data_IF_862512540322
#
_entry.id   IF_862512540322
#
_cell.length_a   1.000
_cell.length_b   1.000
_cell.length_c   1.000
_cell.angle_alpha   90.00
_cell.angle_beta   90.00
_cell.angle_gamma   90.00
#
_symmetry.space_group_name_H-M   'P 1'
#
loop_
_entity.id
_entity.type
_entity.pdbx_description
1 polymer ?
#
# COMPACT_ATOMS: atom_id res chain seq x y z
N UNK A 1 -22.63 -48.05 -9.67
CA UNK A 1 -21.54 -48.98 -10.00
C UNK A 1 -20.04 -48.02 -9.45
N UNK A 2 -19.22 -49.03 -8.98
CA UNK A 2 -17.85 -48.97 -8.66
C UNK A 2 -17.12 -47.56 -8.41
N UNK A 3 -16.40 -47.78 -7.14
CA UNK A 3 -15.21 -46.84 -6.40
C UNK A 3 -14.01 -47.24 -7.31
N UNK A 4 -12.99 -45.83 -7.27
CA UNK A 4 -11.65 -46.61 -6.92
C UNK A 4 -10.83 -44.99 -6.38
N UNK A 5 -10.48 -45.16 -5.16
CA UNK A 5 -9.18 -44.52 -4.82
C UNK A 5 -8.30 -45.06 -5.58
N UNK A 6 -7.15 -44.13 -4.78
CA UNK A 6 -5.70 -44.57 -5.27
C UNK A 6 -5.01 -43.64 -4.09
N UNK A 7 -4.46 -44.19 -3.20
CA UNK A 7 -3.06 -43.68 -2.17
C UNK A 7 -2.09 -44.08 -3.24
N UNK A 8 -0.65 -42.96 -3.25
CA UNK A 8 0.57 -43.58 -3.23
C UNK A 8 1.43 -43.19 -1.93
N UNK A 9 1.98 -43.95 -1.80
CA UNK A 9 2.83 -44.62 -0.79
C UNK A 9 4.59 -43.32 -0.50
N UNK A 10 5.42 -43.72 0.96
CA UNK A 10 6.57 -43.19 0.93
C UNK A 10 7.76 -43.86 0.60
N UNK A 11 8.40 -42.56 0.24
CA UNK A 11 10.05 -43.38 0.29
C UNK A 11 11.02 -42.78 1.36
N UNK A 12 11.16 -43.69 1.42
CA UNK A 12 12.43 -43.20 2.70
C UNK A 12 13.71 -43.95 2.01
N UNK A 13 14.77 -43.14 1.89
CA UNK A 13 16.27 -43.22 2.04
C UNK A 13 17.53 -42.66 3.26
N UNK A 14 18.09 -44.04 3.42
CA UNK A 14 19.23 -43.76 4.45
C UNK A 14 20.72 -44.82 3.91
N UNK A 15 21.47 -43.84 4.78
CA UNK A 15 23.16 -44.45 4.81
C UNK A 15 23.87 -44.18 3.73
N UNK A 16 25.08 -43.62 4.45
CA UNK A 16 26.57 -44.26 4.40
C UNK A 16 27.30 -43.39 3.30
N UNK A 17 28.99 -43.23 3.85
CA UNK A 17 29.64 -43.93 4.54
C UNK A 17 31.21 -42.91 4.43
N UNK A 18 31.87 -42.35 5.25
CA UNK A 18 32.77 -42.40 5.59
C UNK A 18 34.39 -42.26 4.59
N UNK A 19 35.62 -41.96 5.38
CA UNK A 19 36.95 -41.66 5.13
C UNK A 19 37.58 -40.59 4.20
N UNK A 20 38.65 -39.94 4.39
CA UNK A 20 39.38 -39.65 5.88
C UNK A 20 40.56 -39.40 5.20
N UNK A 21 41.40 -38.37 5.83
CA UNK A 21 42.97 -38.20 5.91
C UNK A 21 43.39 -38.05 7.45
N UNK A 22 44.17 -38.77 7.68
CA UNK A 22 45.32 -38.49 8.76
C UNK A 22 46.70 -38.25 8.19
N UNK A 23 46.95 -37.26 9.03
CA UNK A 23 48.70 -36.73 8.93
C UNK A 23 49.25 -36.28 9.98
N UNK A 24 49.39 -37.16 11.07
CA UNK A 24 50.36 -36.69 11.87
C UNK A 24 51.83 -36.21 11.29
N UNK A 25 53.06 -35.87 11.30
CA UNK A 25 54.00 -35.75 12.73
C UNK A 25 54.51 -34.03 12.43
N UNK A 26 54.98 -33.00 13.14
CA UNK A 26 56.13 -33.55 14.57
C UNK A 26 56.10 -32.17 15.13
N UNK A 27 56.13 -32.53 16.45
CA UNK A 27 57.41 -32.00 17.50
C UNK A 27 57.23 -29.95 17.32
N UNK A 28 57.01 -28.96 18.55
CA UNK A 28 57.73 -28.05 18.54
C UNK A 28 57.29 -27.44 20.25
N UNK A 29 57.42 -28.07 20.99
CA UNK A 29 57.12 -27.21 22.53
C UNK A 29 57.31 -25.54 22.35
N UNK A 30 56.24 -24.69 22.60
CA UNK A 30 56.20 -23.59 23.05
C UNK A 30 55.08 -22.65 23.79
N UNK A 31 55.51 -23.30 25.65
CA UNK A 31 55.03 -22.06 26.20
C UNK A 31 53.26 -21.81 26.11
N UNK A 32 52.47 -22.41 27.39
CA UNK A 32 51.28 -21.42 27.36
C UNK A 32 51.48 -19.81 27.76
N UNK A 33 50.57 -19.59 27.17
CA UNK A 33 50.93 -18.50 27.22
C UNK A 33 48.73 -18.35 27.81
N UNK A 34 48.09 -18.29 28.96
CA UNK A 34 46.52 -17.30 28.93
C UNK A 34 46.32 -16.43 28.26
N UNK A 35 46.05 -16.33 27.11
CA UNK A 35 44.77 -15.42 26.42
C UNK A 35 44.16 -15.19 26.69
N UNK A 36 43.44 -14.14 27.50
CA UNK A 36 42.31 -13.41 27.86
C UNK A 36 41.23 -14.13 26.44
N UNK A 37 40.48 -14.63 27.12
CA UNK A 37 39.14 -14.57 26.12
C UNK A 37 38.57 -12.87 25.97
N UNK A 38 39.11 -12.38 25.34
CA UNK A 38 38.43 -10.93 24.95
C UNK A 38 37.22 -11.08 24.21
N UNK A 39 35.85 -10.77 25.21
CA UNK A 39 34.54 -10.80 24.94
C UNK A 39 34.79 -9.61 24.05
N UNK A 40 34.41 -10.32 22.34
CA UNK A 40 34.53 -8.94 21.57
C UNK A 40 32.91 -8.03 21.97
N UNK A 41 33.01 -6.75 21.96
CA UNK A 41 31.82 -6.29 22.29
C UNK A 41 31.11 -6.82 21.31
N UNK A 42 29.46 -6.99 21.70
CA UNK A 42 28.57 -7.14 20.54
C UNK A 42 28.43 -5.89 19.60
N UNK A 43 27.99 -6.00 18.70
CA UNK A 43 28.23 -5.26 16.95
C UNK A 43 27.46 -4.09 17.51
N UNK A 44 27.72 -2.84 17.67
CA UNK A 44 27.18 -2.27 18.20
C UNK A 44 26.04 -2.39 17.09
N UNK A 45 25.16 -2.04 17.91
CA UNK A 45 23.74 -1.99 17.36
C UNK A 45 23.13 -0.91 16.78
N UNK A 46 23.26 -0.87 15.29
CA UNK A 46 23.18 0.13 14.41
C UNK A 46 21.65 0.72 14.33
N UNK A 47 21.06 1.43 15.62
CA UNK A 47 19.88 2.33 15.95
C UNK A 47 19.73 2.54 14.38
N UNK A 48 18.14 2.81 13.66
CA UNK A 48 18.02 3.28 12.42
C UNK A 48 17.71 4.85 12.39
N UNK A 49 18.72 5.58 11.63
CA UNK A 49 18.56 7.15 12.15
C UNK A 49 17.23 7.84 11.41
N UNK A 50 16.61 8.18 12.92
CA UNK A 50 15.26 8.94 12.05
C UNK A 50 15.64 10.07 11.51
N UNK A 51 14.79 10.71 10.37
CA UNK A 51 14.76 11.38 9.40
C UNK A 51 13.22 12.51 9.22
N UNK A 52 13.56 13.74 9.12
CA UNK A 52 12.60 14.01 8.64
C UNK A 52 11.77 13.43 7.69
N UNK A 53 10.75 14.02 6.71
CA UNK A 53 9.56 13.63 5.46
C UNK A 53 10.36 14.60 5.06
N UNK A 54 10.67 14.66 3.46
CA UNK A 54 11.24 15.23 2.44
C UNK A 54 13.09 15.09 2.83
N UNK A 55 13.32 14.49 3.53
CA UNK A 55 14.95 14.64 3.92
C UNK A 55 15.20 13.03 3.28
N UNK A 56 15.92 12.84 2.48
CA UNK A 56 16.65 11.84 1.61
C UNK A 56 17.55 10.66 2.17
N UNK A 57 17.39 9.68 2.49
CA UNK A 57 18.51 8.53 3.19
C UNK A 57 19.20 7.75 1.83
N UNK A 58 20.09 7.24 2.02
CA UNK A 58 20.76 6.20 1.10
C UNK A 58 21.08 5.05 2.15
N UNK A 59 20.27 3.86 2.14
CA UNK A 59 20.26 2.88 3.10
C UNK A 59 21.36 1.73 2.61
N UNK A 60 21.03 0.68 2.95
CA UNK A 60 22.02 -0.78 2.76
C UNK A 60 22.19 -0.83 0.72
N UNK A 61 23.02 -1.43 0.64
CA UNK A 61 22.93 -1.40 -0.84
C UNK A 61 23.01 -0.13 -1.64
N UNK A 62 23.25 0.84 -1.15
CA UNK A 62 23.24 2.03 -1.98
C UNK A 62 22.05 3.02 -2.13
N UNK A 63 20.75 2.10 -2.17
CA UNK A 63 20.12 2.47 -2.53
C UNK A 63 19.15 3.88 -1.99
N UNK A 64 19.06 5.21 -2.77
CA UNK A 64 18.50 6.39 -2.55
C UNK A 64 17.08 6.94 -2.65
N UNK A 65 16.57 7.15 -1.07
CA UNK A 65 14.96 7.27 -0.75
C UNK A 65 14.97 8.21 -0.21
N UNK A 66 14.14 9.01 -1.05
CA UNK A 66 13.46 10.51 -0.22
C UNK A 66 11.82 9.51 0.01
N UNK A 67 11.03 10.24 1.52
CA UNK A 67 9.87 9.88 1.65
C UNK A 67 9.25 11.49 1.95
N UNK A 68 7.92 12.06 0.83
CA UNK A 68 7.63 12.98 0.58
C UNK A 68 6.09 13.41 1.00
N UNK A 69 5.69 14.17 1.62
CA UNK A 69 4.52 14.55 1.47
C UNK A 69 3.27 13.54 1.68
N UNK A 70 3.60 13.38 2.87
CA UNK A 70 2.63 12.08 3.65
C UNK A 70 1.00 12.69 3.81
N UNK A 71 0.00 11.94 3.45
CA UNK A 71 -1.09 12.17 3.81
C UNK A 71 -2.19 11.25 3.89
N UNK A 72 -2.89 11.26 5.07
CA UNK A 72 -3.88 9.99 5.54
C UNK A 72 -4.82 10.17 4.86
N UNK A 73 -5.58 9.21 4.41
CA UNK A 73 -6.44 8.99 3.35
C UNK A 73 -7.37 7.74 3.85
N UNK A 74 -8.78 7.67 3.84
CA UNK A 74 -9.36 6.23 4.32
C UNK A 74 -9.96 5.68 2.72
N UNK A 75 -9.73 6.05 1.65
CA UNK A 75 -9.47 4.76 0.63
C UNK A 75 -8.33 4.94 -0.12
N UNK A 76 -7.42 4.31 -1.40
CA UNK A 76 -6.73 4.35 -1.93
C UNK A 76 -7.18 3.76 -3.58
N UNK A 77 -6.92 4.62 -4.54
CA UNK A 77 -7.10 3.45 -5.65
C UNK A 77 -5.86 2.48 -6.02
N UNK A 78 -5.87 1.42 -6.01
CA UNK A 78 -4.69 0.41 -6.07
C UNK A 78 -4.56 -0.31 -7.66
N UNK A 79 -3.58 -0.65 -7.91
CA UNK A 79 -3.00 -0.53 -9.68
C UNK A 79 -1.90 -2.00 -9.68
N UNK A 80 -3.32 -3.07 -10.07
CA UNK A 80 -2.90 -4.54 -9.92
C UNK A 80 -3.03 -4.71 -11.81
N UNK A 81 -2.08 -4.39 -12.19
CA UNK A 81 -2.26 -4.72 -13.93
C UNK A 81 -2.87 -6.46 -14.40
N UNK A 82 -3.87 -6.11 -14.67
CA UNK A 82 -4.67 -5.32 -15.45
C UNK A 82 -5.67 -4.48 -14.69
N UNK A 83 -6.18 -4.44 -13.84
CA UNK A 83 -7.39 -3.92 -12.91
C UNK A 83 -6.94 -3.08 -11.78
N UNK A 84 -7.77 -1.98 -12.21
CA UNK A 84 -7.81 -0.99 -10.88
C UNK A 84 -8.62 -1.11 -10.19
N UNK A 85 -8.77 -0.78 -8.56
CA UNK A 85 -9.44 -0.84 -7.53
C UNK A 85 -8.91 0.53 -6.52
N UNK A 86 -10.59 0.48 -5.95
CA UNK A 86 -10.80 1.49 -4.79
C UNK A 86 -10.92 0.52 -3.92
N UNK A 87 -9.65 0.71 -2.70
CA UNK A 87 -9.24 -0.42 -1.38
C UNK A 87 -10.26 0.73 -0.51
N UNK A 88 -11.12 0.37 -0.37
CA UNK A 88 -12.34 1.50 0.76
C UNK A 88 -13.05 0.70 1.74
N UNK A 89 -13.64 1.39 3.03
CA UNK A 89 -14.50 0.90 4.30
C UNK A 89 -13.28 0.03 5.36
N UNK A 90 -13.48 0.47 6.68
CA UNK A 90 -12.61 0.22 7.58
C UNK A 90 -10.99 0.49 7.59
N UNK A 91 -10.68 0.74 6.46
CA UNK A 91 -9.06 0.82 6.51
C UNK A 91 -8.63 2.22 6.08
N UNK A 92 -7.74 2.40 6.73
CA UNK A 92 -6.79 3.62 6.37
C UNK A 92 -5.90 3.87 6.05
N UNK A 93 -4.42 4.66 5.28
CA UNK A 93 -3.88 5.01 4.24
C UNK A 93 -2.96 5.59 4.78
N UNK A 94 -1.59 5.37 4.99
CA UNK A 94 -0.70 6.73 5.10
C UNK A 94 -0.29 7.24 3.63
N UNK A 95 -0.35 8.01 2.72
CA UNK A 95 0.05 8.34 1.26
C UNK A 95 1.10 8.98 1.39
N UNK A 96 2.13 7.81 0.38
CA UNK A 96 3.15 9.05 0.89
C UNK A 96 3.87 9.07 -0.98
N UNK A 97 5.01 10.10 -1.35
CA UNK A 97 5.58 10.10 -2.51
C UNK A 97 6.78 9.28 -2.06
N UNK A 98 7.46 8.38 -3.06
CA UNK A 98 8.29 7.99 -2.61
C UNK A 98 9.35 7.88 -3.66
N UNK A 99 10.25 8.74 -3.68
CA UNK A 99 11.49 9.36 -4.68
C UNK A 99 12.97 8.93 -4.71
N UNK A 100 14.03 9.20 -5.68
CA UNK A 100 14.63 8.35 -6.03
C UNK A 100 15.18 6.56 -6.72
N UNK A 101 16.09 6.03 -5.90
CA UNK A 101 15.58 4.92 -6.57
C UNK A 101 14.67 4.10 -7.05
N UNK A 102 14.48 3.41 -7.86
CA UNK A 102 13.39 2.43 -8.25
C UNK A 102 13.11 0.69 -8.22
N UNK A 103 14.18 0.46 -7.54
CA UNK A 103 14.47 -0.64 -7.47
C UNK A 103 14.14 -0.97 -5.48
N UNK A 104 13.40 -0.51 -5.14
CA UNK A 104 12.76 -1.09 -3.83
C UNK A 104 11.17 -2.19 -4.29
N UNK A 105 10.92 -3.00 -3.45
CA UNK A 105 9.70 -3.83 -2.93
C UNK A 105 8.85 -3.20 -2.14
N UNK A 106 7.83 -2.27 -2.82
CA UNK A 106 6.66 -1.31 -2.08
C UNK A 106 6.10 -2.22 -0.35
N UNK A 107 6.45 -3.26 -0.72
CA UNK A 107 6.02 -4.08 0.99
C UNK A 107 7.21 -4.04 1.86
N UNK A 108 8.31 -3.53 1.17
CA UNK A 108 8.99 -3.16 2.39
C UNK A 108 8.93 -2.03 3.04
N UNK A 109 8.01 -1.64 2.81
CA UNK A 109 7.60 0.47 3.46
C UNK A 109 6.90 -0.10 4.54
N UNK A 110 6.81 0.10 5.89
CA UNK A 110 5.64 0.48 6.78
C UNK A 110 5.60 1.08 7.57
N UNK A 111 4.69 1.18 8.71
CA UNK A 111 4.40 2.00 9.61
C UNK A 111 5.02 1.87 10.71
N UNK A 112 6.01 2.75 11.77
CA UNK A 112 6.53 2.64 12.79
C UNK A 112 5.60 3.52 13.81
N UNK A 113 5.07 3.24 14.76
CA UNK A 113 4.31 4.19 15.80
C UNK A 113 4.58 3.80 16.40
N UNK A 114 4.82 4.91 17.47
CA UNK A 114 5.21 4.99 18.90
C UNK A 114 6.82 4.09 18.85
N UNK A 115 7.24 3.96 17.96
CA UNK A 115 8.60 2.85 18.20
C UNK A 115 8.37 1.72 17.76
N UNK A 116 7.46 1.34 17.63
CA UNK A 116 7.33 -0.08 17.36
C UNK A 116 6.95 -0.15 16.11
N UNK A 117 7.45 -0.95 14.92
CA UNK A 117 7.23 -1.03 13.69
C UNK A 117 5.41 -2.13 13.68
N UNK A 118 4.43 -1.81 12.82
CA UNK A 118 3.28 -2.33 12.52
C UNK A 118 3.73 -3.38 11.09
N UNK A 119 3.46 -4.26 11.45
CA UNK A 119 3.12 -5.17 10.44
C UNK A 119 2.10 -4.95 9.26
N UNK A 120 1.76 -5.01 7.99
CA UNK A 120 0.41 -4.29 7.67
C UNK A 120 -0.31 -5.57 7.70
N UNK A 121 -1.51 -5.28 7.85
CA UNK A 121 -2.50 -6.71 7.77
C UNK A 121 -2.18 -7.71 6.26
N UNK A 122 -2.33 -9.16 6.87
CA UNK A 122 -2.15 -10.08 5.80
C UNK A 122 -2.73 -10.25 4.54
N UNK A 123 -3.38 -9.10 4.56
CA UNK A 123 -4.83 -9.32 3.23
C UNK A 123 -4.62 -7.63 2.67
N UNK A 124 -3.50 -6.96 2.96
CA UNK A 124 -3.32 -5.34 2.65
C UNK A 124 -2.00 -5.46 2.33
N UNK A 125 -1.23 -6.38 1.45
CA UNK A 125 -0.17 -6.06 1.18
C UNK A 125 0.29 -5.18 -0.52
N UNK A 126 -0.68 -4.70 -1.11
CA UNK A 126 -0.83 -3.85 -1.95
C UNK A 126 -0.55 -2.32 -1.70
N UNK A 127 0.63 -1.81 -1.60
CA UNK A 127 1.23 -0.74 -1.55
C UNK A 127 0.86 0.79 -2.86
N UNK A 128 0.97 0.05 -3.89
CA UNK A 128 0.97 0.54 -5.20
C UNK A 128 -0.52 1.43 -5.46
N UNK A 129 -0.47 2.97 -5.20
CA UNK A 129 -1.53 3.43 -5.32
C UNK A 129 -1.19 4.44 -7.20
N UNK A 130 -2.36 4.55 -7.10
CA UNK A 130 -2.75 5.31 -8.40
C UNK A 130 -2.76 6.72 -8.08
N UNK A 131 -2.21 7.72 -8.55
CA UNK A 131 -1.80 9.14 -8.12
C UNK A 131 -3.54 10.19 -8.59
N UNK A 132 -4.21 9.23 -8.24
CA UNK A 132 -5.30 10.24 -8.91
C UNK A 132 -6.17 10.80 -7.80
N UNK A 133 -6.11 12.36 -8.03
CA UNK A 133 -6.52 12.94 -6.83
C UNK A 133 -5.28 13.47 -6.19
N UNK A 134 -4.26 12.96 -6.81
CA UNK A 134 -2.75 13.32 -5.82
C UNK A 134 -1.62 13.28 -7.29
N UNK A 135 -1.07 14.33 -7.19
CA UNK A 135 0.35 14.25 -7.93
C UNK A 135 1.47 14.09 -6.59
N UNK A 136 2.62 12.67 -7.41
CA UNK A 136 3.32 12.55 -6.65
C UNK A 136 4.90 12.69 -7.37
N UNK A 137 6.09 13.21 -6.92
CA UNK A 137 7.06 13.12 -7.80
C UNK A 137 7.85 12.33 -7.76
N UNK A 138 7.49 11.24 -7.23
CA UNK A 138 8.02 9.74 -6.99
C UNK A 138 6.80 8.60 -7.05
N UNK A 139 7.24 7.81 -6.57
CA UNK A 139 5.88 6.64 -6.80
C UNK A 139 5.04 6.69 -5.75
N UNK A 140 3.66 6.71 -5.65
CA UNK A 140 2.59 6.84 -4.72
C UNK A 140 2.82 5.81 -3.86
N UNK A 141 2.77 5.63 -3.19
CA UNK A 141 2.44 4.41 -2.21
C UNK A 141 1.61 4.62 -1.15
N UNK A 142 0.46 3.86 -0.67
CA UNK A 142 -0.14 3.53 0.40
C UNK A 142 0.16 2.51 1.48
N UNK A 143 0.27 3.33 2.75
CA UNK A 143 0.82 2.34 3.79
C UNK A 143 -0.60 2.36 4.77
N UNK A 144 -0.80 1.15 5.12
CA UNK A 144 -2.26 0.67 5.89
C UNK A 144 -1.62 1.15 7.00
N UNK A 145 -2.52 1.95 7.61
CA UNK A 145 -2.60 1.86 9.22
C UNK A 145 -3.88 1.87 10.02
N UNK A 146 -3.74 1.26 11.52
CA UNK A 146 -5.00 1.62 11.84
C UNK A 146 -5.68 3.11 12.65
N UNK A 147 -7.17 3.09 12.77
CA UNK A 147 -7.10 4.33 12.84
C UNK A 147 -7.33 4.60 14.69
N UNK A 148 -6.21 4.45 15.29
CA UNK A 148 -5.90 4.36 16.82
C UNK A 148 -4.99 5.92 16.22
N UNK A 149 -5.39 6.66 17.70
CA UNK A 149 -4.34 7.76 18.46
C UNK A 149 -2.63 7.14 18.95
N UNK A 150 -2.05 8.17 18.37
CA UNK A 150 -0.46 7.54 17.88
C UNK A 150 0.16 9.29 18.76
N UNK A 151 1.02 8.98 19.82
CA UNK A 151 2.29 9.74 20.22
C UNK A 151 2.92 10.40 18.96
N UNK A 152 3.55 9.28 18.11
CA UNK A 152 4.61 9.52 17.13
C UNK A 152 4.36 8.35 16.05
N UNK A 153 4.40 8.62 14.92
CA UNK A 153 4.41 7.88 13.90
C UNK A 153 5.85 7.85 13.09
N UNK A 154 6.59 7.07 11.97
CA UNK A 154 6.55 7.33 10.88
C UNK A 154 6.81 6.32 9.72
N UNK A 155 7.26 6.53 8.75
CA UNK A 155 7.53 5.36 7.84
C UNK A 155 8.66 4.60 7.64
N UNK A 156 8.62 3.42 8.12
CA UNK A 156 9.86 3.12 8.38
C UNK A 156 10.45 2.17 6.78
N UNK A 157 11.81 1.86 5.98
CA UNK A 157 12.15 0.80 5.08
C UNK A 157 12.78 -0.12 5.42
N UNK A 158 12.24 -1.26 5.66
CA UNK A 158 12.40 -2.31 6.40
C UNK A 158 12.07 -3.53 5.19
N UNK A 159 13.78 -3.69 4.19
CA UNK A 159 13.74 -4.78 3.22
C UNK A 159 14.23 -6.12 4.64
N UNK A 160 13.54 -7.28 3.80
CA UNK A 160 14.20 -8.73 4.58
C UNK A 160 13.98 -8.56 5.95
N UNK A 161 12.92 -8.01 6.64
CA UNK A 161 12.53 -7.68 7.76
C UNK A 161 13.65 -6.84 8.64
N UNK A 162 14.64 -6.02 8.34
CA UNK A 162 15.94 -4.79 8.81
C UNK A 162 15.29 -3.73 8.60
N UNK A 163 14.94 -2.90 9.57
CA UNK A 163 14.74 -1.51 9.46
C UNK A 163 16.29 -0.79 9.56
N UNK A 164 15.94 -0.27 8.05
CA UNK A 164 17.48 0.20 7.96
C UNK A 164 17.57 1.87 7.66
N UNK A 165 16.21 2.19 7.57
CA UNK A 165 15.64 3.83 7.68
C UNK A 165 14.08 4.24 8.05
N UNK A 166 14.27 5.08 8.92
CA UNK A 166 12.58 5.43 9.51
C UNK A 166 13.13 7.33 8.88
N UNK A 167 11.69 7.72 8.29
CA UNK A 167 11.33 9.19 8.54
C UNK A 167 9.64 9.08 9.39
N UNK A 168 10.05 10.14 10.22
CA UNK A 168 9.28 10.39 10.94
C UNK A 168 8.13 11.09 10.21
N UNK A 169 6.58 10.97 10.59
CA UNK A 169 5.94 12.17 10.42
C UNK A 169 5.61 13.03 10.97
N UNK A 170 4.69 14.66 10.64
CA UNK A 170 4.41 15.42 10.99
C UNK A 170 3.52 15.20 11.93
N UNK A 171 3.60 16.33 13.14
CA UNK A 171 1.86 16.37 13.99
C UNK A 171 0.73 16.18 13.02
N UNK A 172 0.68 16.63 12.18
CA UNK A 172 -0.55 16.89 11.54
C UNK A 172 -1.15 15.56 11.00
N UNK A 173 -0.14 15.15 10.21
CA UNK A 173 -0.47 13.56 9.89
C UNK A 173 -0.72 12.15 10.91
N UNK A 174 -0.14 12.88 11.99
CA UNK A 174 -0.22 11.81 13.13
C UNK A 174 -1.71 11.50 13.63
N UNK A 175 -1.94 13.37 14.12
CA UNK A 175 -3.33 13.55 14.31
C UNK A 175 -4.57 13.30 13.51
N UNK A 176 -4.38 13.10 12.13
CA UNK A 176 -5.03 12.62 11.02
C UNK A 176 -5.77 10.90 11.62
N UNK A 177 -4.77 10.40 12.59
CA UNK A 177 -4.63 8.52 12.39
C UNK A 177 -5.99 8.00 13.08
N UNK A 178 -6.44 8.99 13.94
CA UNK A 178 -8.03 8.43 14.50
C UNK A 178 -9.44 8.85 13.99
N UNK A 179 -8.88 10.01 13.11
CA UNK A 179 -10.19 10.78 12.39
C UNK A 179 -10.31 10.31 11.33
N UNK A 180 -11.46 9.24 11.17
CA UNK A 180 -11.62 8.27 9.46
C UNK A 180 -12.40 9.55 8.53
N UNK A 181 -12.54 9.94 7.45
CA UNK A 181 -13.13 10.64 6.93
C UNK A 181 -14.34 9.85 6.35
N UNK A 182 -15.68 10.04 6.92
CA UNK A 182 -16.81 9.57 6.43
C UNK A 182 -17.56 10.40 5.33
N UNK A 183 -17.16 9.94 3.77
CA UNK A 183 -17.38 10.19 2.72
C UNK A 183 -18.69 9.62 2.40
N UNK A 184 -20.17 10.19 2.06
CA UNK A 184 -21.46 9.74 1.81
C UNK A 184 -21.76 10.08 0.37
N UNK A 185 -22.22 9.54 -0.82
CA UNK A 185 -22.67 9.28 -1.94
C UNK A 185 -24.06 9.78 -1.55
N UNK A 186 -24.34 11.33 -1.89
CA UNK A 186 -25.93 11.49 -2.19
C UNK A 186 -26.35 11.35 -3.02
N UNK A 187 -25.86 11.32 -4.96
CA UNK A 187 -25.98 11.45 -5.97
C UNK A 187 -25.39 11.10 -6.73
N UNK A 188 -25.65 10.04 -7.62
CA UNK A 188 -25.10 9.90 -9.02
C UNK A 188 -26.03 10.23 -10.04
N UNK A 189 -25.70 10.63 -11.21
CA UNK A 189 -26.66 11.05 -12.51
C UNK A 189 -25.46 10.92 -13.61
N UNK A 190 -26.59 9.84 -14.54
CA UNK A 190 -25.63 10.40 -15.92
C UNK A 190 -26.12 11.18 -16.51
N UNK A 191 -25.76 12.38 -17.25
CA UNK A 191 -25.66 13.52 -17.59
C UNK A 191 -24.84 13.57 -19.21
N UNK A 192 -25.09 14.22 -19.99
CA UNK A 192 -24.13 14.65 -21.32
C UNK A 192 -23.95 16.22 -20.91
N UNK A 193 -22.01 16.01 -21.37
CA UNK A 193 -21.22 16.58 -21.30
C UNK A 193 -20.96 17.14 -23.06
N UNK A 194 -21.15 17.92 -23.72
CA UNK A 194 -20.20 18.12 -24.78
C UNK A 194 -20.51 17.21 -26.04
N UNK A 195 -21.93 16.45 -25.84
CA UNK A 195 -21.98 14.79 -26.59
C UNK A 195 -21.30 13.69 -25.97
N UNK A 196 -20.72 13.67 -25.03
CA UNK A 196 -20.05 13.17 -24.34
C UNK A 196 -20.77 12.11 -23.13
N UNK A 197 -20.98 10.92 -22.84
CA UNK A 197 -21.51 10.60 -21.48
C UNK A 197 -20.77 11.42 -20.42
N UNK A 198 -21.27 11.86 -19.58
CA UNK A 198 -20.74 12.16 -18.13
C UNK A 198 -21.42 11.61 -17.38
N UNK A 199 -20.69 11.74 -15.78
CA UNK A 199 -20.76 11.31 -14.72
C UNK A 199 -20.80 12.40 -13.65
N UNK A 200 -22.03 13.21 -13.08
CA UNK A 200 -22.07 13.91 -12.14
C UNK A 200 -22.20 13.59 -10.82
N UNK A 201 -21.84 13.36 -9.37
CA UNK A 201 -21.67 12.93 -8.14
C UNK A 201 -21.36 14.22 -7.53
N UNK A 202 -22.70 14.17 -6.75
CA UNK A 202 -22.96 14.73 -5.06
C UNK A 202 -22.37 13.92 -3.98
N UNK A 203 -21.35 14.26 -3.21
CA UNK A 203 -20.62 13.84 -1.95
C UNK A 203 -20.54 14.62 -1.10
N UNK A 204 -21.37 14.37 0.23
CA UNK A 204 -21.29 14.85 1.23
C UNK A 204 -20.08 13.88 2.41
N UNK A 205 -19.24 15.15 2.98
CA UNK A 205 -18.15 14.51 4.05
C UNK A 205 -18.59 15.07 5.39
N UNK A 206 -19.02 13.98 6.10
CA UNK A 206 -19.81 14.17 7.21
C UNK A 206 -18.93 13.14 8.88
N UNK A 207 -17.36 13.34 7.96
CA UNK A 207 -16.50 12.80 8.92
C UNK A 207 -15.93 14.01 9.67
N UNK A 208 -15.27 14.00 10.56
CA UNK A 208 -14.80 15.11 11.12
C UNK A 208 -13.53 16.04 10.67
N UNK A 209 -12.89 15.57 9.45
CA UNK A 209 -11.45 16.01 8.47
C UNK A 209 -11.70 16.14 7.07
N UNK A 210 -11.16 16.86 6.34
CA UNK A 210 -11.07 16.62 5.07
C UNK A 210 -10.99 15.22 4.46
N UNK A 211 -11.84 14.98 3.46
CA UNK A 211 -11.37 13.48 3.09
C UNK A 211 -11.42 14.25 1.13
N UNK A 212 -10.51 12.68 0.27
CA UNK A 212 -10.92 12.33 -1.11
C UNK A 212 -11.97 11.71 -0.98
N UNK A 213 -12.31 11.88 -2.16
CA UNK A 213 -13.50 11.01 -2.55
C UNK A 213 -13.04 10.00 -3.86
N UNK A 214 -12.72 8.57 -3.63
CA UNK A 214 -11.73 8.11 -4.64
C UNK A 214 -12.98 7.34 -5.32
N UNK A 215 -13.05 6.84 -6.80
CA UNK A 215 -14.06 5.98 -6.81
C UNK A 215 -13.52 5.72 -8.74
N UNK A 216 -14.21 4.61 -9.38
CA UNK A 216 -14.23 3.95 -10.41
C UNK A 216 -15.18 3.97 -11.12
N UNK A 217 -14.93 4.24 -12.27
CA UNK A 217 -16.19 4.32 -13.39
C UNK A 217 -15.46 3.20 -14.68
N UNK A 218 -16.76 2.34 -14.68
CA UNK A 218 -16.13 1.23 -15.90
C UNK A 218 -17.10 1.03 -17.00
N UNK A 219 -17.26 0.59 -17.73
CA UNK A 219 -18.07 -0.20 -19.10
C UNK A 219 -18.85 -1.50 -18.36
N UNK A 220 -19.74 -1.63 -18.76
CA UNK A 220 -20.52 -2.80 -18.31
C UNK A 220 -20.21 -4.07 -18.58
N UNK A 221 -19.78 -3.73 -20.12
CA UNK A 221 -19.50 -5.05 -21.08
C UNK A 221 -18.02 -5.38 -21.07
N UNK A 222 -16.70 -4.98 -20.04
CA UNK A 222 -15.57 -4.75 -20.08
C UNK A 222 -15.24 -5.62 -18.53
N UNK A 223 -14.95 -6.69 -18.05
CA UNK A 223 -14.53 -6.59 -16.74
C UNK A 223 -13.23 -6.24 -15.96
N UNK A 224 -12.46 -6.10 -16.76
CA UNK A 224 -11.09 -5.62 -16.50
C UNK A 224 -10.50 -4.00 -16.96
N UNK A 225 -11.75 -3.18 -17.13
CA UNK A 225 -11.59 -1.80 -17.44
C UNK A 225 -12.20 -1.14 -16.32
N UNK A 226 -11.88 0.37 -16.64
CA UNK A 226 -12.49 0.65 -15.34
C UNK A 226 -11.07 2.36 -15.22
N UNK A 227 -11.79 3.65 -15.69
CA UNK A 227 -10.97 4.94 -14.98
C UNK A 227 -10.91 5.08 -13.49
N UNK A 228 -10.35 5.41 -13.12
CA UNK A 228 -9.75 6.34 -11.81
C UNK A 228 -10.24 7.42 -11.03
N UNK A 229 -11.15 7.89 -10.60
CA UNK A 229 -11.34 9.60 -10.37
C UNK A 229 -12.04 9.49 -8.83
N UNK A 230 -10.95 11.33 -8.55
CA UNK A 230 -11.23 11.42 -7.42
C UNK A 230 -10.90 13.04 -7.23
N UNK A 231 -11.96 13.92 -5.93
CA UNK A 231 -12.09 14.82 -5.79
C UNK A 231 -11.90 15.08 -3.86
N UNK A 232 -11.39 16.41 -3.81
CA UNK A 232 -11.36 16.22 -2.15
C UNK A 232 -12.88 17.05 -1.65
N UNK A 233 -13.08 16.65 -0.98
CA UNK A 233 -14.60 16.90 0.14
C UNK A 233 -13.99 17.86 1.17
N UNK A 234 -13.97 18.80 1.58
CA UNK A 234 -14.06 19.68 2.95
C UNK A 234 -14.87 19.16 3.64
N UNK A 235 -14.64 19.26 5.22
CA UNK A 235 -15.35 18.76 6.60
C UNK A 235 -16.70 18.84 6.34
N UNK A 236 -17.76 18.86 6.21
CA UNK A 236 -19.00 18.98 6.62
C UNK A 236 -19.61 19.81 5.60
N UNK A 237 -18.99 19.53 4.50
CA UNK A 237 -19.30 20.19 3.32
C UNK A 237 -19.87 18.89 2.39
N UNK A 238 -20.34 19.19 0.90
CA UNK A 238 -21.25 18.65 0.14
C UNK A 238 -20.89 19.19 -1.38
N UNK A 239 -19.83 18.24 -2.23
CA UNK A 239 -19.48 18.75 -2.99
C UNK A 239 -19.88 17.95 -4.42
N UNK A 240 -19.89 18.78 -5.50
CA UNK A 240 -20.71 18.36 -6.49
C UNK A 240 -19.56 18.18 -7.82
N UNK A 241 -19.44 16.77 -8.21
CA UNK A 241 -18.34 17.16 -9.54
C UNK A 241 -18.29 16.24 -10.66
N UNK A 242 -18.75 16.91 -12.12
CA UNK A 242 -18.83 16.02 -13.09
C UNK A 242 -17.51 15.69 -13.70
N UNK A 243 -17.79 14.22 -13.79
CA UNK A 243 -16.53 13.85 -14.58
C UNK A 243 -16.76 13.09 -15.96
N UNK A 244 -15.97 12.88 -17.11
CA UNK A 244 -16.33 13.12 -18.36
C UNK A 244 -15.25 11.56 -18.57
N UNK A 245 -15.84 10.13 -18.60
CA UNK A 245 -15.10 8.93 -18.48
C UNK A 245 -14.46 8.64 -20.01
N UNK A 246 -13.58 8.36 -20.57
CA UNK A 246 -13.02 8.13 -21.29
C UNK A 246 -13.77 6.52 -22.29
N UNK A 247 -13.59 5.74 -21.30
CA UNK A 247 -13.41 4.54 -21.74
C UNK A 247 -14.80 4.08 -21.66
N UNK A 248 -15.85 4.76 -21.98
CA UNK A 248 -17.68 4.61 -21.69
C UNK A 248 -18.31 5.17 -23.19
N UNK A 249 -16.86 6.33 -23.64
CA UNK A 249 -17.60 7.00 -24.95
C UNK A 249 -18.59 6.61 -25.83
N UNK A 250 -17.94 5.04 -26.25
CA UNK A 250 -18.90 4.47 -27.26
C UNK A 250 -20.47 4.55 -26.87
N UNK A 251 -20.81 4.75 -25.81
CA UNK A 251 -21.92 4.98 -25.75
C UNK A 251 -23.09 6.09 -26.15
N UNK A 252 -24.43 5.49 -26.53
CA UNK A 252 -25.16 6.95 -26.47
C UNK A 252 -25.52 7.03 -25.13
N UNK A 253 -25.27 8.66 -25.09
CA UNK A 253 -25.90 9.35 -23.51
C UNK A 253 -27.15 9.21 -23.02
N UNK A 254 -28.42 8.68 -24.07
CA UNK A 254 -29.40 8.62 -24.20
C UNK A 254 -30.11 7.27 -23.26
N UNK A 255 -28.89 6.01 -23.89
CA UNK A 255 -28.87 4.87 -23.46
C UNK A 255 -27.96 4.22 -22.72
N UNK A 256 -27.42 5.57 -21.66
CA UNK A 256 -26.37 5.25 -20.79
C UNK A 256 -27.35 4.92 -19.44
N UNK A 257 -27.24 3.82 -19.00
CA UNK A 257 -27.63 3.56 -17.09
C UNK A 257 -26.90 2.86 -16.53
N UNK A 258 -26.68 2.74 -15.13
CA UNK A 258 -25.83 1.86 -14.14
C UNK A 258 -26.83 0.75 -14.43
N UNK A 259 -25.81 0.08 -14.39
CA UNK A 259 -25.98 -1.52 -13.89
C UNK A 259 -26.30 -1.87 -12.68
N UNK A 260 -26.21 -1.92 -11.97
CA UNK A 260 -26.68 -1.59 -10.55
C UNK A 260 -26.84 0.29 -9.76
N UNK A 261 -28.00 0.17 -9.07
CA UNK A 261 -28.12 1.34 -7.77
C UNK A 261 -27.55 1.73 -7.56
N UNK A 262 -27.09 3.04 -7.56
CA UNK A 262 -25.63 3.34 -6.88
C UNK A 262 -26.63 3.70 -5.06
N UNK A 263 -25.69 3.74 -4.20
CA UNK A 263 -25.82 3.56 -2.73
C UNK A 263 -24.95 4.85 -2.16
N UNK A 264 -24.51 4.95 -0.78
CA UNK A 264 -24.19 6.06 -0.37
C UNK A 264 -22.58 5.41 -0.06
N UNK A 265 -22.12 4.14 0.16
CA UNK A 265 -21.37 3.97 -0.43
C UNK A 265 -20.31 3.07 -1.35
N UNK A 266 -21.42 3.73 -2.31
CA UNK A 266 -20.70 2.74 -4.25
C UNK A 266 -19.68 4.06 -4.02
N UNK A 267 -18.75 3.03 -4.63
CA UNK A 267 -17.15 3.69 -4.76
C UNK A 267 -16.94 3.06 -6.68
N UNK A 268 -17.81 2.04 -6.84
CA UNK A 268 -17.41 1.31 -8.33
C UNK A 268 -18.81 1.66 -9.18
N UNK A 269 -18.69 2.40 -10.20
CA UNK A 269 -19.98 2.65 -10.85
C UNK A 269 -20.00 1.87 -12.19
N UNK A 270 -20.32 1.13 -12.65
CA UNK A 270 -20.50 0.31 -14.20
C UNK A 270 -21.49 0.97 -14.50
N UNK A 271 -21.80 1.37 -16.21
CA UNK A 271 -22.21 2.23 -16.81
C UNK A 271 -22.16 1.54 -18.29
N UNK A 272 -23.84 1.12 -18.49
CA UNK A 272 -24.12 0.50 -19.85
C UNK A 272 -25.07 -1.16 -19.44
N UNK A 273 -25.43 -1.27 -20.90
CA UNK A 273 -25.61 -3.28 -20.40
C UNK A 273 -25.02 -4.27 -19.88
N UNK A 274 -24.83 -5.05 -19.65
CA UNK A 274 -24.26 -6.48 -19.04
C UNK A 274 -24.75 -7.08 -20.24
N UNK A 275 -23.81 -7.42 -21.65
CA UNK A 275 -24.15 -8.38 -22.69
C UNK A 275 -24.64 -9.65 -22.24
#
# INVERSE_FOLDING_TARGET
MKRRRVLATLGTAAFGSMAGCAGETDRGSDESTLTDETTAPPPPTIEPKRRGTGESARVADGVFLTIADPSVRSSVVVYNSPVLSVQGAGVQFVVVSVEGDTDFEPSSFVLERDGAIQSPPPQQTQQHVGGVARECDGRCLGIPVEAEAAESAGIAYRPDDQVLAVWGLDDSTVAAFPNVPDLRLQSAIITEQEGDVAVELSVENVGERDGVFLFIIAPAWVADAGEPFGFRVPRGETVTETVVPNDIQSLDPDEAGFSTEPTADSRYFRIGTES
#
